data_IF_899139210923
#
_entry.id   IF_899139210923
#
_cell.length_a   1.000
_cell.length_b   1.000
_cell.length_c   1.000
_cell.angle_alpha   90.00
_cell.angle_beta   90.00
_cell.angle_gamma   90.00
#
_symmetry.space_group_name_H-M   'P 1'
#
loop_
_entity.id
_entity.type
_entity.pdbx_description
1 polymer ?
#
# COMPACT_ATOMS: atom_id res chain seq x y z
N UNK A 1 -14.02 17.16 6.87
CA UNK A 1 -12.19 16.90 6.83
C UNK A 1 -12.00 15.24 7.49
N UNK A 2 -10.90 14.68 7.33
CA UNK A 2 -10.59 13.72 7.77
C UNK A 2 -9.56 13.42 8.87
N UNK A 3 -10.04 12.89 10.02
CA UNK A 3 -9.70 13.08 11.22
C UNK A 3 -8.46 12.12 11.47
N UNK A 4 -8.54 10.88 11.43
CA UNK A 4 -7.65 9.92 11.31
C UNK A 4 -7.47 9.08 9.67
N UNK A 5 -6.26 8.48 9.76
CA UNK A 5 -6.25 8.19 7.82
C UNK A 5 -5.29 6.74 8.39
N UNK A 6 -5.55 5.44 7.88
CA UNK A 6 -4.70 4.56 8.19
C UNK A 6 -4.50 2.88 7.24
N UNK A 7 -3.52 2.85 7.09
CA UNK A 7 -3.18 1.83 5.73
C UNK A 7 -2.63 0.69 5.96
N UNK A 8 -2.91 -0.75 6.37
CA UNK A 8 -2.35 -1.97 6.18
C UNK A 8 -2.58 -2.96 5.26
N UNK A 9 -1.40 -3.49 5.44
CA UNK A 9 -1.35 -4.62 4.43
C UNK A 9 -2.48 -6.04 4.60
N UNK A 10 -2.66 -6.79 4.08
CA UNK A 10 -4.11 -7.85 4.24
C UNK A 10 -3.18 -9.25 4.29
N UNK A 11 -2.91 -10.27 4.77
CA UNK A 11 -2.16 -11.38 4.98
C UNK A 11 -2.56 -12.50 3.69
N UNK A 12 -1.62 -12.18 2.51
CA UNK A 12 -1.31 -13.36 1.20
C UNK A 12 -0.83 -12.37 0.10
N UNK A 13 0.47 -11.69 0.45
CA UNK A 13 0.98 -11.00 -0.64
C UNK A 13 1.78 -11.77 -1.17
N UNK A 14 1.76 -11.66 -2.66
CA UNK A 14 2.44 -12.44 -3.55
C UNK A 14 3.72 -11.55 -3.99
N UNK A 15 5.15 -12.09 -3.42
CA UNK A 15 6.12 -11.41 -3.29
C UNK A 15 7.15 -11.88 -4.24
N UNK A 16 7.96 -11.39 -4.95
CA UNK A 16 9.12 -11.99 -5.54
C UNK A 16 10.38 -11.10 -5.31
N UNK A 17 10.93 -12.04 -4.35
CA UNK A 17 12.61 -11.75 -3.55
C UNK A 17 13.90 -11.97 -4.52
N UNK A 18 14.54 -11.07 -4.82
CA UNK A 18 15.68 -10.73 -5.81
C UNK A 18 16.75 -12.27 -5.19
N UNK A 19 17.57 -12.51 -5.89
CA UNK A 19 18.30 -13.88 -5.70
C UNK A 19 19.50 -13.35 -4.95
N UNK A 20 19.42 -12.12 -4.33
CA UNK A 20 20.61 -11.63 -2.95
C UNK A 20 19.74 -11.38 -1.95
N UNK A 21 18.43 -11.60 -1.48
CA UNK A 21 17.46 -11.17 -1.04
C UNK A 21 17.32 -9.88 -0.22
N UNK A 22 17.82 -8.53 -0.91
CA UNK A 22 17.71 -7.23 -0.62
C UNK A 22 16.55 -6.58 -0.85
N UNK A 23 16.29 -7.46 -2.33
CA UNK A 23 15.32 -6.13 -3.36
C UNK A 23 13.64 -7.65 -2.85
N UNK A 24 12.65 -6.76 -2.47
CA UNK A 24 11.34 -7.26 -2.58
C UNK A 24 10.46 -6.76 -3.44
N UNK A 25 10.03 -7.38 -4.74
CA UNK A 25 9.29 -6.72 -5.58
C UNK A 25 7.76 -7.49 -5.16
N UNK A 26 6.94 -6.70 -5.09
CA UNK A 26 5.11 -6.67 -5.29
C UNK A 26 4.33 -6.32 -6.34
N UNK A 27 4.42 -7.21 -7.26
CA UNK A 27 3.86 -6.30 -8.59
C UNK A 27 2.41 -6.20 -8.64
N UNK A 28 1.64 -5.09 -9.63
CA UNK A 28 0.42 -4.22 -9.40
C UNK A 28 -0.99 -5.19 -9.44
N UNK A 29 -1.54 -4.27 -8.31
CA UNK A 29 -3.14 -6.18 -8.16
C UNK A 29 -2.75 -7.27 -7.17
N UNK A 30 -1.36 -7.05 -6.96
CA UNK A 30 -1.01 -8.30 -6.00
C UNK A 30 -1.30 -8.73 -4.21
N UNK A 31 -1.50 -6.82 -3.79
CA UNK A 31 -1.61 -6.84 -2.61
C UNK A 31 -2.61 -5.69 -1.96
N UNK A 32 -3.49 -6.19 -1.08
CA UNK A 32 -4.70 -5.46 -0.36
C UNK A 32 -4.30 -4.78 0.75
N UNK A 33 -4.93 -3.90 0.77
CA UNK A 33 -4.48 -3.01 1.72
C UNK A 33 -5.90 -2.24 2.19
N UNK A 34 -6.45 -2.54 3.83
CA UNK A 34 -7.37 -1.92 4.40
C UNK A 34 -7.06 -0.43 4.58
N UNK A 35 -7.94 0.64 3.85
CA UNK A 35 -7.84 2.07 4.05
C UNK A 35 -8.65 2.30 5.00
N UNK A 36 -8.76 2.78 6.32
CA UNK A 36 -9.88 3.38 6.62
C UNK A 36 -9.85 5.14 6.96
N UNK A 37 -10.90 5.60 6.74
CA UNK A 37 -10.97 7.16 7.32
C UNK A 37 -11.88 7.42 8.03
N UNK A 38 -11.46 8.43 8.73
CA UNK A 38 -13.18 8.83 9.68
C UNK A 38 -13.39 10.37 9.42
N UNK A 39 -14.42 10.81 9.53
CA UNK A 39 -15.28 12.09 8.85
C UNK A 39 -16.31 12.52 9.75
N UNK A 40 -16.35 13.56 10.56
CA UNK A 40 -17.57 13.95 11.45
C UNK A 40 -18.33 12.85 11.86
N UNK A 41 -17.27 11.89 12.94
CA UNK A 41 -17.77 10.44 13.42
C UNK A 41 -18.33 9.31 13.06
N UNK A 42 -17.92 9.46 11.70
CA UNK A 42 -18.49 8.40 10.61
C UNK A 42 -16.85 7.40 10.15
N UNK A 43 -16.95 6.46 10.48
CA UNK A 43 -15.77 5.65 9.87
C UNK A 43 -15.96 4.76 8.69
N UNK A 44 -15.44 5.06 7.99
CA UNK A 44 -15.37 4.47 6.44
C UNK A 44 -14.07 3.30 6.40
N UNK A 45 -14.57 1.99 6.02
CA UNK A 45 -13.04 1.31 5.60
C UNK A 45 -13.62 0.70 4.57
N UNK A 46 -12.17 0.67 3.49
CA UNK A 46 -12.02 -0.14 1.82
C UNK A 46 -11.19 -0.76 1.58
N UNK A 47 -11.16 -1.53 1.01
CA UNK A 47 -9.88 -2.51 0.40
C UNK A 47 -9.37 -1.96 -0.91
N UNK A 48 -8.55 -1.44 -0.91
CA UNK A 48 -7.69 -1.35 -1.95
C UNK A 48 -6.33 -1.95 -2.20
N UNK A 49 -5.92 -1.95 -3.47
CA UNK A 49 -4.93 -2.27 -4.44
C UNK A 49 -3.85 -1.56 -5.01
N UNK A 50 -2.81 -2.08 -4.61
CA UNK A 50 -1.58 -1.62 -5.16
C UNK A 50 -1.49 -1.24 -6.91
N UNK A 51 -1.59 -0.32 -7.80
CA UNK A 51 -1.70 -0.19 -9.20
C UNK A 51 -0.76 0.03 -9.82
N UNK A 52 0.61 0.46 -8.66
CA UNK A 52 2.06 0.38 -8.75
C UNK A 52 2.82 -0.58 -8.44
N UNK A 53 4.15 -0.66 -8.96
CA UNK A 53 4.46 -2.29 -8.18
C UNK A 53 4.74 -1.40 -6.85
N UNK A 54 5.38 -2.10 -6.14
CA UNK A 54 5.34 -1.62 -4.39
C UNK A 54 6.89 -2.87 -4.30
N UNK A 55 8.23 -1.73 -4.06
CA UNK A 55 9.82 -2.20 -3.54
C UNK A 55 10.33 -2.18 -2.35
N UNK A 56 10.07 -3.18 -1.78
CA UNK A 56 10.67 -3.20 -0.36
C UNK A 56 12.78 -3.40 -0.64
N UNK A 57 13.42 -2.39 -0.28
CA UNK A 57 14.85 -2.44 -0.06
C UNK A 57 14.92 -2.54 1.25
N UNK A 58 16.30 -3.80 1.32
CA UNK A 58 17.14 -3.70 2.62
C UNK A 58 18.68 -3.37 2.32
N UNK A 59 19.05 -2.05 2.93
CA UNK A 59 20.23 -1.51 2.61
C UNK A 59 20.86 -1.32 4.19
N UNK A 60 22.16 -1.56 4.58
CA UNK A 60 22.94 -1.37 5.82
C UNK A 60 21.57 -1.55 6.57
N UNK A 61 21.24 -2.77 6.76
CA UNK A 61 20.29 -3.38 7.82
C UNK A 61 18.82 -2.63 8.22
N UNK A 62 18.53 -1.41 6.95
CA UNK A 62 17.37 -0.66 7.31
C UNK A 62 16.39 -1.26 6.11
N UNK A 63 15.34 -1.03 6.20
CA UNK A 63 14.43 -1.42 5.07
C UNK A 63 13.76 0.20 4.75
N UNK A 64 13.60 -0.07 3.43
CA UNK A 64 12.80 1.40 3.24
C UNK A 64 11.80 0.63 1.40
N UNK A 65 10.52 1.66 1.86
CA UNK A 65 10.20 1.18 0.35
C UNK A 65 10.09 2.71 -0.34
N UNK A 66 9.42 2.05 -2.17
CA UNK A 66 9.73 2.58 -3.15
C UNK A 66 8.47 3.66 -2.41
N UNK A 67 8.42 4.54 -3.53
CA UNK A 67 6.48 5.01 -3.95
C UNK A 67 6.10 4.07 -4.51
N UNK A 68 4.55 4.32 -4.41
CA UNK A 68 3.88 3.07 -4.98
C UNK A 68 2.31 4.07 -4.72
N UNK A 69 1.53 3.61 -5.76
CA UNK A 69 0.13 3.93 -5.58
C UNK A 69 -0.94 3.00 -5.43
N UNK A 70 -1.74 3.14 -4.56
CA UNK A 70 -2.96 2.41 -4.03
C UNK A 70 -3.68 3.23 -4.73
N UNK A 71 -5.13 1.95 -5.19
CA UNK A 71 -6.08 2.38 -5.63
C UNK A 71 -7.57 1.68 -5.63
N UNK A 72 -8.07 2.01 -5.51
CA UNK A 72 -9.78 1.65 -5.17
C UNK A 72 -11.06 2.03 -6.14
N UNK A 73 -11.40 0.94 -6.65
CA UNK A 73 -12.47 0.84 -7.33
C UNK A 73 -13.90 0.27 -7.11
N UNK A 74 -14.78 0.50 -7.42
CA UNK A 74 -16.06 0.10 -6.77
C UNK A 74 -17.30 -0.34 -8.19
N UNK A 75 -18.02 -1.65 -7.92
CA UNK A 75 -18.69 -2.15 -8.84
C UNK A 75 -19.77 -0.61 -9.62
N UNK A 76 -19.90 0.60 -8.98
CA UNK A 76 -20.34 1.24 -9.83
C UNK A 76 -19.73 2.49 -10.34
N UNK A 77 -18.57 2.08 -10.51
CA UNK A 77 -17.27 3.14 -11.19
C UNK A 77 -16.63 3.67 -10.64
N UNK A 78 -17.21 4.19 -9.28
CA UNK A 78 -16.48 5.21 -8.57
C UNK A 78 -15.08 4.98 -8.10
N UNK A 79 -13.90 5.79 -8.39
CA UNK A 79 -12.41 5.18 -8.88
C UNK A 79 -11.52 6.76 -7.68
N UNK A 80 -11.01 6.26 -6.97
CA UNK A 80 -9.50 7.24 -6.27
C UNK A 80 -8.43 6.20 -5.87
N UNK A 81 -7.11 7.03 -5.89
CA UNK A 81 -6.01 6.88 -6.25
C UNK A 81 -5.39 7.71 -5.03
N UNK A 82 -4.46 6.81 -3.96
CA UNK A 82 -3.55 7.50 -3.26
C UNK A 82 -2.13 7.11 -3.22
N UNK A 83 -1.59 8.25 -3.68
CA UNK A 83 0.09 8.32 -3.55
C UNK A 83 0.58 8.10 -2.08
N UNK A 84 1.32 7.16 -1.98
CA UNK A 84 2.36 7.04 -1.39
C UNK A 84 3.67 7.16 -1.34
N UNK A 85 4.47 8.19 -0.77
CA UNK A 85 5.90 8.80 -0.86
C UNK A 85 7.04 7.73 -0.26
N UNK A 86 7.73 7.86 -0.75
CA UNK A 86 8.51 6.70 -0.45
C UNK A 86 9.22 7.37 1.03
N UNK A 87 9.34 5.96 1.77
CA UNK A 87 9.71 6.07 3.50
C UNK A 87 10.99 5.16 3.62
N UNK A 88 11.91 5.38 4.83
CA UNK A 88 12.79 4.47 5.38
C UNK A 88 12.73 3.74 7.08
N UNK A 89 12.47 3.47 6.86
CA UNK A 89 12.25 2.41 8.53
C UNK A 89 13.38 1.97 9.11
N UNK A 90 14.22 2.47 10.80
CA UNK A 90 15.30 2.05 11.48
C UNK A 90 14.40 1.05 12.31
#
# INVERSE_FOLDING_TARGET
TVDDFRVRLWDRTHAVLDGTGHVLTIPPGTVWFAVSAKAEGTMGVVAATNETALVLTREDGAWSASGFTLAYQDGSGEYWALVVTPTRWQ
#
